data_IF_328708480761
#
_entry.id   IF_328708480761
#
_cell.length_a   1.000
_cell.length_b   1.000
_cell.length_c   1.000
_cell.angle_alpha   90.00
_cell.angle_beta   90.00
_cell.angle_gamma   90.00
#
_symmetry.space_group_name_H-M   'P 1'
#
loop_
_entity.id
_entity.type
_entity.pdbx_description
1 polymer ?
#
# COMPACT_ATOMS: atom_id res chain seq x y z
N UNK A 1 -22.11 32.59 -27.70
CA UNK A 1 -20.53 32.05 -27.69
C UNK A 1 -20.48 31.86 -26.53
N UNK A 2 -20.76 30.98 -26.00
CA UNK A 2 -20.73 30.33 -24.22
C UNK A 2 -19.78 29.36 -24.29
N UNK A 3 -18.94 29.85 -23.19
CA UNK A 3 -17.68 29.21 -22.93
C UNK A 3 -17.78 28.34 -22.13
N UNK A 4 -18.18 26.84 -22.52
CA UNK A 4 -18.12 25.97 -21.29
C UNK A 4 -16.73 25.67 -20.57
N UNK A 5 -16.45 26.77 -19.99
CA UNK A 5 -14.94 25.78 -19.03
C UNK A 5 -15.49 25.24 -18.26
N UNK A 6 -15.87 23.95 -17.77
CA UNK A 6 -16.07 23.04 -16.82
C UNK A 6 -14.87 22.67 -16.64
N UNK A 7 -14.35 23.27 -15.39
CA UNK A 7 -12.78 23.19 -14.61
C UNK A 7 -13.34 22.33 -13.79
N UNK A 8 -13.14 20.66 -14.43
CA UNK A 8 -13.27 19.56 -13.28
C UNK A 8 -12.10 19.77 -12.38
N UNK A 9 -12.53 20.34 -11.10
CA UNK A 9 -11.92 20.21 -10.11
C UNK A 9 -11.99 18.82 -9.87
N UNK A 10 -11.01 18.03 -9.94
CA UNK A 10 -10.53 16.69 -9.39
C UNK A 10 -10.47 16.91 -7.98
N UNK A 11 -11.17 16.72 -7.29
CA UNK A 11 -11.06 16.82 -5.82
C UNK A 11 -9.78 15.74 -4.90
N UNK A 12 -9.01 15.60 -5.54
CA UNK A 12 -7.71 14.51 -5.34
C UNK A 12 -7.85 15.43 -3.49
N UNK A 13 -8.57 14.18 -2.90
CA UNK A 13 -8.71 14.68 -1.61
C UNK A 13 -7.55 13.80 -0.96
N UNK A 14 -6.77 15.19 -0.18
CA UNK A 14 -5.59 14.85 0.86
C UNK A 14 -6.22 13.96 1.65
N UNK A 15 -5.34 12.54 2.07
CA UNK A 15 -5.27 11.77 3.00
C UNK A 15 -5.25 12.63 4.34
N UNK A 16 -6.30 11.85 5.14
CA UNK A 16 -6.43 12.52 6.60
C UNK A 16 -5.05 12.94 7.57
N UNK A 17 -4.92 13.51 8.24
CA UNK A 17 -3.89 13.78 9.22
C UNK A 17 -3.28 12.81 10.00
N UNK A 18 -4.08 11.76 10.26
CA UNK A 18 -3.88 10.21 10.86
C UNK A 18 -4.14 9.06 9.89
N UNK A 19 -2.92 8.87 9.26
CA UNK A 19 -3.04 7.26 8.77
C UNK A 19 -2.24 6.19 9.20
N UNK A 20 -2.38 5.21 8.87
CA UNK A 20 -0.98 4.09 8.73
C UNK A 20 -1.58 3.17 7.61
N UNK A 21 -0.26 2.93 6.79
CA UNK A 21 -0.26 1.62 6.28
C UNK A 21 0.94 0.30 6.08
N UNK A 22 0.89 -0.90 5.86
CA UNK A 22 1.62 -1.41 5.20
C UNK A 22 1.55 -2.48 4.56
N UNK A 23 2.94 -2.58 3.57
CA UNK A 23 3.06 -3.19 2.49
C UNK A 23 4.13 -4.41 2.86
N UNK A 24 3.36 -5.62 2.15
CA UNK A 24 4.07 -6.71 2.64
C UNK A 24 3.95 -7.53 1.47
N UNK A 25 5.55 -8.09 1.13
CA UNK A 25 5.74 -8.54 -0.30
C UNK A 25 6.06 -10.12 0.41
N UNK A 26 6.02 -11.23 -0.73
CA UNK A 26 5.69 -12.65 0.11
C UNK A 26 4.42 -13.02 0.98
N UNK A 27 3.65 -12.50 0.00
CA UNK A 27 2.13 -12.79 0.58
C UNK A 27 1.88 -14.15 0.17
N UNK A 28 2.09 -14.82 -0.82
CA UNK A 28 2.24 -15.97 -1.55
C UNK A 28 2.61 -17.12 -0.25
N UNK A 29 1.36 -17.89 -0.01
CA UNK A 29 1.37 -19.22 0.61
C UNK A 29 1.08 -20.37 -0.11
N UNK A 30 1.08 -21.28 0.44
CA UNK A 30 0.14 -23.03 0.18
C UNK A 30 0.00 -23.93 1.16
N UNK A 31 0.46 -24.83 1.27
CA UNK A 31 0.79 -25.84 2.24
C UNK A 31 1.53 -25.28 3.35
N UNK A 32 2.91 -24.06 3.30
CA UNK A 32 3.36 -23.86 4.51
C UNK A 32 2.80 -22.06 4.19
N UNK A 33 2.92 -21.38 5.38
CA UNK A 33 2.56 -20.09 5.34
C UNK A 33 3.41 -19.15 4.55
N UNK A 34 2.88 -17.74 4.57
CA UNK A 34 3.67 -17.35 3.36
C UNK A 34 4.97 -17.08 4.07
N UNK A 35 5.99 -16.82 3.20
CA UNK A 35 7.24 -16.11 3.63
C UNK A 35 7.52 -14.84 3.42
N UNK A 36 7.47 -14.04 3.84
CA UNK A 36 7.15 -12.11 3.44
C UNK A 36 9.17 -11.96 3.09
N UNK A 37 9.15 -11.46 2.23
CA UNK A 37 10.48 -10.85 1.75
C UNK A 37 11.02 -9.65 2.48
N UNK A 38 9.64 -8.80 2.49
CA UNK A 38 9.76 -7.41 3.53
C UNK A 38 8.54 -7.28 3.62
N UNK A 39 8.75 -6.25 4.78
CA UNK A 39 7.32 -5.82 5.66
C UNK A 39 7.89 -4.50 6.04
N UNK A 40 7.03 -2.97 5.20
CA UNK A 40 7.20 -1.73 5.60
C UNK A 40 5.34 -1.52 6.40
N UNK A 41 5.91 -0.70 7.40
CA UNK A 41 5.22 -0.42 8.00
C UNK A 41 5.07 1.50 7.85
N UNK A 42 4.33 2.15 7.54
CA UNK A 42 4.20 3.50 8.00
C UNK A 42 3.18 4.35 8.59
N UNK A 43 3.05 4.75 9.64
CA UNK A 43 2.19 6.02 10.62
C UNK A 43 3.04 7.52 10.30
N UNK A 44 1.36 8.10 10.14
CA UNK A 44 1.27 9.18 10.27
C UNK A 44 0.17 9.83 11.82
N UNK A 45 0.84 10.79 12.37
CA UNK A 45 0.07 11.12 13.95
C UNK A 45 -0.37 12.43 13.57
N UNK A 46 -1.30 12.74 13.81
CA UNK A 46 -2.37 14.53 13.68
C UNK A 46 -0.67 15.55 14.03
N UNK A 47 -0.15 14.85 15.25
CA UNK A 47 0.60 16.05 15.69
C UNK A 47 2.21 15.87 15.35
N UNK A 48 2.24 15.59 14.72
CA UNK A 48 3.57 14.73 14.32
C UNK A 48 3.99 15.35 12.79
N UNK A 49 4.44 16.21 11.92
CA UNK A 49 4.64 16.26 10.51
C UNK A 49 5.93 15.69 9.66
N UNK A 50 5.76 14.31 10.63
CA UNK A 50 6.50 13.13 10.06
C UNK A 50 5.75 11.87 9.92
N UNK A 51 6.38 11.06 8.90
CA UNK A 51 6.27 9.72 8.63
C UNK A 51 7.20 8.87 9.62
N UNK A 52 6.52 8.09 10.17
CA UNK A 52 7.14 7.13 11.19
C UNK A 52 7.45 6.04 10.86
N UNK A 53 8.54 4.99 10.18
CA UNK A 53 8.82 3.87 9.01
C UNK A 53 9.44 3.28 10.00
N UNK A 54 8.72 1.80 10.05
CA UNK A 54 9.62 0.49 10.87
C UNK A 54 9.73 -0.53 9.37
N UNK A 55 11.06 -1.39 9.39
CA UNK A 55 10.66 -1.82 8.06
C UNK A 55 11.50 -3.26 8.48
N UNK A 56 11.04 -4.48 7.90
CA UNK A 56 11.90 -6.04 8.11
C UNK A 56 11.95 -6.43 6.82
N UNK A 57 12.95 -6.85 6.58
CA UNK A 57 13.37 -7.51 5.18
C UNK A 57 14.33 -8.65 5.91
N UNK A 58 13.90 -10.16 4.71
CA UNK A 58 14.79 -11.03 4.60
C UNK A 58 15.67 -11.46 3.80
N UNK A 59 17.22 -11.11 4.82
CA UNK A 59 18.15 -11.15 4.03
C UNK A 59 18.34 -12.61 2.61
N UNK A 60 18.88 -12.53 1.55
CA UNK A 60 19.22 -13.33 1.33
C UNK A 60 19.96 -14.89 1.91
N UNK A 61 19.62 -15.94 1.33
CA UNK A 61 20.10 -17.30 1.74
C UNK A 61 19.40 -17.51 3.32
N UNK A 62 18.52 -16.45 3.77
CA UNK A 62 18.38 -16.74 5.50
C UNK A 62 16.54 -16.49 5.33
N UNK A 63 16.22 -17.57 6.29
CA UNK A 63 14.76 -18.07 6.52
C UNK A 63 14.09 -16.87 7.21
N UNK A 64 14.59 -15.89 7.87
CA UNK A 64 14.29 -14.76 9.03
C UNK A 64 14.24 -13.87 8.13
N UNK A 65 13.12 -12.94 8.87
CA UNK A 65 13.06 -11.59 8.85
C UNK A 65 13.55 -10.26 9.60
N UNK A 66 14.45 -9.59 9.24
CA UNK A 66 15.55 -8.97 9.98
C UNK A 66 15.20 -7.65 9.91
N UNK A 67 14.55 -6.75 11.40
CA UNK A 67 14.32 -6.04 11.26
C UNK A 67 15.39 -4.71 11.26
N UNK A 68 14.69 -3.62 10.75
CA UNK A 68 15.91 -2.37 10.72
C UNK A 68 15.41 -1.31 11.59
N UNK A 69 16.43 -0.50 11.98
CA UNK A 69 16.08 0.44 12.79
C UNK A 69 14.86 1.36 12.52
N UNK A 70 13.82 1.72 13.06
CA UNK A 70 12.98 3.04 13.18
C UNK A 70 13.61 4.16 12.38
N UNK A 71 12.57 4.58 11.30
CA UNK A 71 13.17 6.10 10.37
C UNK A 71 11.88 7.26 10.72
N UNK A 72 12.27 8.05 10.27
CA UNK A 72 11.39 9.28 10.24
C UNK A 72 11.47 10.16 8.73
N UNK A 73 10.29 10.53 8.22
CA UNK A 73 10.16 11.60 7.23
C UNK A 73 9.50 11.86 7.58
N UNK A 74 9.85 13.37 6.97
CA UNK A 74 9.56 14.86 7.07
C UNK A 74 8.50 14.68 6.22
N UNK A 75 7.20 14.86 6.59
CA UNK A 75 6.21 15.50 5.57
C UNK A 75 6.05 16.52 4.38
N UNK A 76 6.95 17.54 4.67
CA UNK A 76 7.74 18.88 3.49
C UNK A 76 8.69 18.24 3.00
N UNK A 77 9.88 17.01 3.19
CA UNK A 77 10.93 16.72 2.89
C UNK A 77 10.60 15.96 0.96
N UNK A 78 10.70 16.98 0.37
CA UNK A 78 10.91 16.94 -0.97
C UNK A 78 9.45 16.69 -1.19
N UNK A 79 8.78 15.57 -2.55
CA UNK A 79 7.90 15.18 -2.39
C UNK A 79 6.96 14.37 -1.67
N UNK A 80 7.14 14.07 -0.69
CA UNK A 80 6.43 12.98 0.31
C UNK A 80 5.40 13.16 0.32
N UNK A 81 4.66 14.28 0.86
CA UNK A 81 3.38 14.25 0.60
C UNK A 81 2.76 14.40 -0.32
N UNK A 82 2.76 14.68 -1.41
CA UNK A 82 2.39 13.98 -2.84
C UNK A 82 2.63 12.86 -3.31
N UNK A 83 3.26 12.09 -2.63
CA UNK A 83 3.57 10.51 -3.15
C UNK A 83 2.31 9.58 -1.98
N UNK A 84 2.38 10.19 -0.91
CA UNK A 84 0.77 10.06 0.20
C UNK A 84 -0.17 10.46 -0.74
N UNK A 85 -0.06 11.91 -0.80
CA UNK A 85 -1.76 11.92 -1.44
C UNK A 85 -2.14 11.25 -2.59
N UNK A 86 -1.01 10.95 -3.75
CA UNK A 86 -1.19 9.59 -4.84
C UNK A 86 -1.27 8.37 -4.22
N UNK A 87 -0.98 7.81 -3.29
CA UNK A 87 -1.17 6.75 -2.79
C UNK A 87 -2.64 6.68 -2.16
N UNK A 88 -2.91 7.31 -1.55
CA UNK A 88 -4.28 7.04 -1.27
C UNK A 88 -5.52 7.43 -2.04
N UNK A 89 -4.95 8.26 -3.23
CA UNK A 89 -5.96 8.40 -4.17
C UNK A 89 -5.72 7.21 -5.11
N UNK A 90 -5.04 6.55 -5.48
CA UNK A 90 -5.05 5.57 -6.01
C UNK A 90 -5.82 4.17 -5.29
N UNK A 91 -5.55 4.11 -4.00
CA UNK A 91 -5.93 3.23 -3.07
C UNK A 91 -7.77 3.17 -3.36
N UNK A 92 -8.19 4.63 -3.23
CA UNK A 92 -9.96 4.56 -3.34
C UNK A 92 -10.11 3.91 -4.89
N UNK A 93 -9.21 3.78 -5.69
CA UNK A 93 -9.83 3.69 -6.91
C UNK A 93 -9.50 1.77 -7.47
N UNK A 94 -9.21 1.53 -6.56
CA UNK A 94 -8.93 0.04 -6.34
C UNK A 94 -9.40 -1.10 -5.86
N UNK A 95 -9.94 -2.06 -6.54
CA UNK A 95 -11.51 -2.76 -6.02
C UNK A 95 -10.17 -3.71 -4.86
N UNK A 96 -10.96 -4.54 -4.29
CA UNK A 96 -10.71 -5.67 -3.56
C UNK A 96 -11.24 -6.77 -3.98
N UNK A 97 -10.78 -8.09 -3.40
CA UNK A 97 -10.78 -9.30 -3.75
C UNK A 97 -12.48 -9.76 -2.67
N UNK A 98 -13.06 -10.34 -3.44
CA UNK A 98 -14.86 -10.75 -2.73
C UNK A 98 -14.47 -12.38 -3.40
N UNK A 99 -14.48 -13.23 -2.51
CA UNK A 99 -14.87 -12.64 -0.87
C UNK A 99 -12.97 -12.10 -0.20
N UNK A 100 -12.91 -11.40 1.00
CA UNK A 100 -11.92 -10.85 1.53
C UNK A 100 -10.74 -11.87 1.55
N UNK A 101 -9.61 -11.63 1.24
CA UNK A 101 -8.77 -12.61 1.41
C UNK A 101 -8.67 -13.94 0.47
N UNK A 102 -9.71 -13.77 -0.26
CA UNK A 102 -9.66 -15.08 -1.49
C UNK A 102 -9.06 -15.46 -2.60
N UNK A 103 -8.35 -14.24 -3.53
CA UNK A 103 -7.09 -14.53 -4.36
C UNK A 103 -6.31 -13.30 -4.32
N UNK A 104 -4.95 -13.24 -4.64
CA UNK A 104 -4.05 -12.41 -5.08
C UNK A 104 -4.35 -11.39 -6.23
N UNK A 105 -5.63 -11.07 -6.71
CA UNK A 105 -6.47 -10.02 -7.34
C UNK A 105 -5.10 -9.54 -8.65
N UNK A 106 -4.47 -9.08 -7.83
CA UNK A 106 -3.02 -8.54 -8.87
C UNK A 106 -2.02 -8.99 -9.20
N UNK A 107 -1.53 -10.39 -8.16
CA UNK A 107 -0.32 -11.17 -9.24
C UNK A 107 0.51 -10.78 -8.60
N UNK A 108 0.81 -9.57 -7.66
CA UNK A 108 2.26 -9.24 -7.60
C UNK A 108 3.09 -9.94 -6.09
N UNK A 109 2.64 -11.21 -5.59
CA UNK A 109 2.44 -11.56 -4.55
C UNK A 109 3.05 -10.26 -3.53
N UNK A 110 2.47 -9.06 -3.22
CA UNK A 110 2.53 -8.10 -2.47
C UNK A 110 1.14 -7.91 -1.81
N UNK A 111 0.95 -7.66 -0.85
CA UNK A 111 -0.68 -6.82 0.02
C UNK A 111 -0.10 -5.22 0.32
N UNK A 112 -1.00 -4.82 0.58
CA UNK A 112 -1.15 -3.49 0.76
C UNK A 112 -2.02 -3.32 2.01
N UNK A 113 -2.58 -3.04 3.21
CA UNK A 113 -3.22 -2.69 3.51
C UNK A 113 -2.76 -0.85 4.09
N UNK A 114 -4.10 -0.33 4.32
CA UNK A 114 -4.00 1.06 5.04
C UNK A 114 -5.85 1.27 5.40
N UNK A 115 -5.69 1.99 6.72
CA UNK A 115 -6.15 2.73 7.68
C UNK A 115 -5.94 4.09 7.98
N UNK A 116 -7.09 5.05 7.65
CA UNK A 116 -7.78 6.32 7.82
C UNK A 116 -9.03 6.37 7.95
N UNK A 117 -9.33 7.59 8.77
CA UNK A 117 -10.65 8.02 9.35
C UNK A 117 -12.01 7.79 7.83
N UNK A 118 -11.26 7.76 6.66
CA UNK A 118 -11.69 7.99 5.34
C UNK A 118 -11.71 6.65 4.31
N UNK A 119 -10.99 5.77 4.72
CA UNK A 119 -10.59 4.96 4.19
C UNK A 119 -10.11 3.88 4.61
N UNK A 120 -10.69 2.68 4.74
CA UNK A 120 -9.91 1.51 5.12
C UNK A 120 -9.60 0.62 3.85
N UNK A 121 -8.30 0.13 3.44
CA UNK A 121 -8.41 -0.65 2.35
C UNK A 121 -7.63 -1.89 2.65
N UNK A 122 -7.71 -2.89 2.18
CA UNK A 122 -6.60 -4.36 2.39
C UNK A 122 -7.03 -5.33 1.08
N UNK A 123 -5.62 -5.71 0.55
CA UNK A 123 -5.50 -6.78 -0.45
C UNK A 123 -4.88 -8.11 -0.05
N UNK A 124 -5.15 -9.36 -0.08
CA UNK A 124 -5.12 -10.05 0.44
C UNK A 124 -4.29 -11.00 -0.58
N UNK A 125 -4.68 -12.49 0.15
CA UNK A 125 -4.57 -13.84 -0.40
C UNK A 125 -5.18 -15.27 0.11
N UNK A 126 -5.40 -16.30 -0.08
CA UNK A 126 -5.87 -17.10 1.31
C UNK A 126 -4.57 -17.71 2.11
N UNK A 127 -4.92 -17.82 3.25
CA UNK A 127 -3.82 -18.72 4.30
C UNK A 127 -4.19 -19.56 4.55
N UNK A 128 -2.85 -20.76 4.25
CA UNK A 128 -2.94 -22.22 4.16
C UNK A 128 -3.21 -23.41 3.19
N UNK A 129 -3.54 -24.00 3.04
CA UNK A 129 -4.33 -25.23 2.16
C UNK A 129 -6.06 -24.25 1.47
N UNK A 130 -6.56 -23.41 1.89
CA UNK A 130 -7.55 -23.17 1.27
C UNK A 130 -7.45 -22.43 -0.08
N UNK A 131 -7.69 -22.55 -1.26
CA UNK A 131 -7.53 -22.22 -2.56
C UNK A 131 -8.96 -21.18 -2.49
N UNK A 132 -8.65 -20.20 -3.04
CA UNK A 132 -9.89 -19.22 -3.54
C UNK A 132 -10.02 -18.74 -5.22
N UNK A 133 -11.02 -17.98 -5.51
CA UNK A 133 -10.93 -17.07 -6.23
C UNK A 133 -11.94 -16.02 -5.93
N UNK A 134 -11.59 -15.08 -6.15
CA UNK A 134 -12.31 -13.65 -6.39
C UNK A 134 -13.24 -13.87 -7.06
N UNK A 135 -13.78 -13.25 -6.72
CA UNK A 135 -15.78 -12.63 -8.20
C UNK A 135 -15.32 -11.19 -8.74
N UNK A 136 -14.15 -10.39 -8.38
CA UNK A 136 -13.98 -9.34 -8.43
C UNK A 136 -12.31 -9.52 -9.18
N UNK A 137 -12.45 -9.08 -10.29
CA UNK A 137 -11.23 -9.04 -10.92
C UNK A 137 -10.46 -7.73 -11.25
N UNK A 138 -9.56 -7.19 -10.80
CA UNK A 138 -8.78 -5.91 -11.40
C UNK A 138 -8.87 -5.58 -12.93
N UNK A 139 -9.13 -4.97 -14.05
CA UNK A 139 -8.82 -4.24 -15.13
C UNK A 139 -7.14 -4.06 -15.16
N UNK A 140 -6.49 -4.55 -16.33
CA UNK A 140 -5.17 -4.25 -16.53
C UNK A 140 -4.48 -2.71 -16.22
N UNK A 141 -5.72 -1.40 -16.03
CA UNK A 141 -5.39 -0.36 -15.77
C UNK A 141 -5.17 -0.34 -14.35
N UNK A 142 -6.04 -0.86 -13.32
CA UNK A 142 -6.35 -1.22 -12.18
C UNK A 142 -5.01 -1.81 -11.70
N UNK A 143 -3.96 -2.88 -12.08
CA UNK A 143 -3.43 -3.69 -12.34
C UNK A 143 -1.90 -2.89 -12.40
N UNK A 144 -1.85 -1.93 -13.00
CA UNK A 144 -1.05 -1.01 -12.88
C UNK A 144 -1.03 0.45 -11.73
N UNK A 145 -1.60 0.51 -11.55
CA UNK A 145 -1.94 1.67 -10.48
C UNK A 145 -1.51 0.97 -9.19
N UNK A 146 -1.94 -0.26 -9.07
CA UNK A 146 -1.40 -1.23 -8.00
C UNK A 146 -0.09 -1.27 -8.34
N UNK A 147 0.76 -1.36 -8.88
CA UNK A 147 2.44 -1.55 -8.99
C UNK A 147 2.99 -0.25 -8.76
N UNK A 148 2.14 1.08 -9.01
CA UNK A 148 2.30 2.38 -8.90
C UNK A 148 2.14 2.76 -7.49
N UNK A 149 0.93 2.03 -6.65
CA UNK A 149 1.10 2.26 -5.56
C UNK A 149 2.03 1.61 -4.41
N UNK A 150 2.77 0.12 -4.86
CA UNK A 150 3.97 -0.89 -4.43
C UNK A 150 5.20 0.27 -4.92
N UNK A 151 5.31 1.00 -6.16
CA UNK A 151 6.32 1.57 -6.03
C UNK A 151 7.15 2.93 -5.26
N UNK A 152 5.30 3.58 -4.75
CA UNK A 152 5.14 4.84 -4.32
C UNK A 152 5.37 4.46 -2.63
N UNK A 153 4.88 3.43 -1.77
CA UNK A 153 6.14 2.80 -0.51
C UNK A 153 7.05 2.47 -0.38
N UNK A 154 7.53 2.20 -2.04
CA UNK A 154 9.10 1.85 -1.77
C UNK A 154 9.91 2.82 -1.58
N UNK A 155 9.42 4.01 -2.14
CA UNK A 155 10.00 5.25 -2.34
C UNK A 155 9.96 5.87 -1.30
N UNK A 156 9.22 5.95 -0.27
CA UNK A 156 8.87 6.75 0.92
C UNK A 156 9.96 5.90 1.99
N UNK A 157 10.24 4.38 1.59
CA UNK A 157 10.72 3.68 2.34
C UNK A 157 12.01 3.96 2.46
N UNK A 158 13.08 4.16 0.90
CA UNK A 158 13.67 4.76 0.45
C UNK A 158 13.97 6.17 1.02
N UNK A 159 13.80 6.70 1.05
CA UNK A 159 13.65 8.37 1.39
C UNK A 159 14.09 8.36 3.17
N UNK A 160 13.70 7.58 3.53
CA UNK A 160 13.75 7.65 5.16
C UNK A 160 14.89 7.71 5.82
N UNK A 161 15.69 8.76 6.53
CA UNK A 161 16.83 8.52 7.12
C UNK A 161 17.03 8.05 8.04
#
# INVERSE_FOLDING_TARGET
MIDLSLSLSRTTTMPPSEFSFRLQQGIAGGFAPPTPNAIYTVTASANKPSLFITSAVRPAGTPSLADAVPKSLAVDAGNTSALVDELHGILKELPTEQPPGSEDIYGLDTAIAWGSDDLEWMNGRPQGCGGGFSEVQPTGQQKEKFKRAVAIVEELVSKAS
#
